data_IF_274437155577
#
_entry.id   IF_274437155577
#
_cell.length_a   1.000
_cell.length_b   1.000
_cell.length_c   1.000
_cell.angle_alpha   90.00
_cell.angle_beta   90.00
_cell.angle_gamma   90.00
#
_symmetry.space_group_name_H-M   'P 1'
#
loop_
_entity.id
_entity.type
_entity.pdbx_description
1 polymer ?
#
# COMPACT_ATOMS: atom_id res chain seq x y z
N UNK A 1 -20.67 6.02 -45.09
CA UNK A 1 -21.37 7.64 -45.44
C UNK A 1 -22.37 7.66 -44.75
N UNK A 2 -22.47 8.46 -43.45
CA UNK A 2 -23.94 9.68 -42.87
C UNK A 2 -23.32 9.16 -41.55
N UNK A 3 -23.46 10.81 -41.28
CA UNK A 3 -23.55 11.26 -39.75
C UNK A 3 -24.80 11.48 -38.81
N UNK A 4 -24.30 10.77 -37.81
CA UNK A 4 -25.39 11.41 -36.64
C UNK A 4 -24.38 11.86 -35.40
N UNK A 5 -24.34 12.08 -34.48
CA UNK A 5 -25.28 13.56 -34.00
C UNK A 5 -24.86 13.94 -32.36
N UNK A 6 -24.38 15.17 -32.10
CA UNK A 6 -24.49 16.32 -31.29
C UNK A 6 -22.76 15.82 -30.50
N UNK A 7 -21.95 16.86 -30.79
CA UNK A 7 -21.32 17.67 -30.08
C UNK A 7 -21.78 17.95 -28.73
N UNK A 8 -21.10 18.09 -27.68
CA UNK A 8 -21.00 18.82 -26.39
C UNK A 8 -19.72 19.28 -25.41
N UNK A 9 -19.52 20.57 -25.89
CA UNK A 9 -18.93 21.71 -25.26
C UNK A 9 -18.79 21.48 -24.12
N UNK A 10 -17.66 22.14 -23.55
CA UNK A 10 -17.70 22.68 -22.03
C UNK A 10 -17.87 24.38 -22.23
N UNK A 11 -18.74 24.90 -21.18
CA UNK A 11 -18.21 26.92 -20.88
C UNK A 11 -17.71 26.87 -19.45
N UNK A 12 -16.75 27.84 -20.46
CA UNK A 12 -15.13 28.46 -19.45
C UNK A 12 -15.46 30.06 -19.99
N UNK A 13 -14.98 30.84 -18.85
CA UNK A 13 -15.67 31.23 -17.57
C UNK A 13 -15.61 32.69 -18.06
N UNK A 14 -16.13 33.72 -16.93
CA UNK A 14 -16.69 35.41 -16.85
C UNK A 14 -17.63 35.33 -15.34
N UNK A 15 -17.32 36.54 -14.67
CA UNK A 15 -15.84 37.24 -14.75
C UNK A 15 -15.96 37.84 -13.48
N UNK A 16 -14.77 38.28 -12.56
CA UNK A 16 -14.51 39.61 -12.24
C UNK A 16 -15.81 40.51 -11.28
N UNK A 17 -15.69 40.36 -9.72
CA UNK A 17 -15.80 41.04 -9.28
C UNK A 17 -14.81 41.46 -8.08
N UNK A 18 -14.52 42.57 -7.94
CA UNK A 18 -13.65 43.11 -6.86
C UNK A 18 -13.86 44.58 -6.99
N UNK A 19 -13.72 45.58 -6.21
CA UNK A 19 -12.98 45.76 -4.50
C UNK A 19 -14.38 46.01 -3.48
N UNK A 20 -13.96 45.68 -2.27
CA UNK A 20 -14.73 46.26 -1.27
C UNK A 20 -13.87 46.65 0.10
N UNK A 21 -13.12 47.27 0.43
CA UNK A 21 -12.02 48.07 0.87
C UNK A 21 -12.55 48.72 1.91
N UNK A 22 -12.62 48.42 3.35
CA UNK A 22 -12.66 49.28 4.30
C UNK A 22 -12.10 49.00 5.51
N UNK A 23 -11.16 50.19 5.52
CA UNK A 23 -9.66 50.82 6.73
C UNK A 23 -10.92 51.00 8.03
N UNK A 24 -9.61 50.28 8.96
CA UNK A 24 -10.32 50.33 10.14
C UNK A 24 -9.43 49.59 11.42
N UNK A 25 -8.35 50.33 11.59
CA UNK A 25 -8.25 50.86 12.76
C UNK A 25 -7.30 49.74 14.21
N UNK A 26 -6.31 49.55 14.60
CA UNK A 26 -5.08 50.12 15.36
C UNK A 26 -5.70 49.67 16.59
N UNK A 27 -5.39 48.45 17.05
CA UNK A 27 -4.89 48.38 18.71
C UNK A 27 -4.69 46.84 18.87
N UNK A 28 -3.92 47.08 19.38
CA UNK A 28 -3.50 45.60 20.38
C UNK A 28 -2.00 45.64 20.90
N UNK A 29 -1.56 46.10 22.01
CA UNK A 29 -0.41 45.93 22.32
C UNK A 29 0.44 44.98 23.22
N UNK A 30 1.26 44.51 22.66
CA UNK A 30 2.45 43.42 23.92
C UNK A 30 1.49 42.30 24.26
N UNK A 31 1.96 41.33 24.13
CA UNK A 31 2.30 40.08 24.26
C UNK A 31 2.93 39.26 23.48
N UNK A 32 3.88 39.35 22.71
CA UNK A 32 5.09 38.94 22.33
C UNK A 32 6.22 38.03 22.70
N UNK A 33 6.25 37.52 23.93
CA UNK A 33 7.24 36.79 24.73
C UNK A 33 6.45 35.69 25.73
N UNK A 34 6.87 34.37 25.26
CA UNK A 34 7.50 33.45 25.37
C UNK A 34 7.26 31.80 24.48
N UNK A 35 7.86 32.60 23.71
CA UNK A 35 7.73 31.34 22.76
C UNK A 35 9.24 30.12 23.62
N UNK A 36 8.68 29.00 23.45
CA UNK A 36 9.24 27.57 23.03
C UNK A 36 10.45 27.74 23.83
N UNK A 37 10.60 26.74 24.38
CA UNK A 37 11.56 26.17 25.71
C UNK A 37 10.99 24.60 25.90
N UNK A 38 10.17 24.08 25.00
CA UNK A 38 9.66 22.79 25.42
C UNK A 38 8.95 21.60 24.32
N UNK A 39 9.07 22.46 22.98
CA UNK A 39 8.27 21.59 21.81
C UNK A 39 8.74 20.70 21.17
N UNK A 40 10.53 21.13 21.43
CA UNK A 40 11.33 19.91 20.50
C UNK A 40 11.15 18.17 21.00
N UNK A 41 10.85 17.92 22.34
CA UNK A 41 11.01 16.97 22.63
C UNK A 41 9.06 15.89 22.23
N UNK A 42 8.28 17.07 22.47
CA UNK A 42 7.53 16.21 22.21
C UNK A 42 6.61 15.48 21.08
N UNK A 43 7.00 16.35 19.97
CA UNK A 43 7.27 16.04 18.66
C UNK A 43 7.79 15.06 18.02
N UNK A 44 9.30 14.73 18.75
CA UNK A 44 10.15 13.61 18.61
C UNK A 44 9.43 12.47 18.91
N UNK A 45 8.95 12.34 20.34
CA UNK A 45 8.60 11.56 20.48
C UNK A 45 7.17 10.58 19.64
N UNK A 46 6.40 11.53 19.44
CA UNK A 46 5.30 11.46 18.94
C UNK A 46 5.27 10.48 17.27
N UNK A 47 6.53 11.33 16.54
CA UNK A 47 7.23 10.94 15.10
C UNK A 47 7.73 9.28 15.44
N UNK A 48 8.41 9.15 16.17
CA UNK A 48 9.12 8.08 16.66
C UNK A 48 7.58 6.84 16.83
N UNK A 49 6.84 6.97 17.61
CA UNK A 49 5.58 6.11 18.48
C UNK A 49 5.19 6.06 16.76
N UNK A 50 4.77 6.65 16.14
CA UNK A 50 3.92 6.55 14.96
C UNK A 50 4.75 5.77 13.76
N UNK A 51 5.87 5.82 13.78
CA UNK A 51 6.89 5.44 12.57
C UNK A 51 6.46 3.42 13.07
N UNK A 52 6.89 3.41 15.11
CA UNK A 52 6.78 1.82 14.90
C UNK A 52 5.37 1.33 14.75
N UNK A 53 4.13 2.36 14.89
CA UNK A 53 2.94 1.80 14.75
C UNK A 53 3.30 1.49 13.16
N UNK A 54 3.73 2.43 11.86
CA UNK A 54 3.84 2.21 10.58
C UNK A 54 4.42 0.79 10.59
N UNK A 55 5.41 0.24 10.94
CA UNK A 55 6.76 -0.59 10.52
C UNK A 55 5.45 -2.11 11.43
N UNK A 56 4.76 -1.90 12.17
CA UNK A 56 3.69 -3.10 12.82
C UNK A 56 3.03 -3.45 11.94
N UNK A 57 2.46 -2.16 11.08
CA UNK A 57 1.49 -2.12 10.28
C UNK A 57 1.80 -2.93 9.14
N UNK A 58 3.35 -2.94 8.45
CA UNK A 58 3.74 -3.26 7.44
C UNK A 58 4.22 -4.82 7.66
N UNK A 59 4.60 -5.08 8.67
CA UNK A 59 4.40 -6.59 8.99
C UNK A 59 3.70 -7.38 9.33
N UNK A 60 1.91 -6.73 9.72
CA UNK A 60 0.73 -7.43 9.94
C UNK A 60 0.26 -7.90 8.30
N UNK A 61 0.16 -6.61 7.62
CA UNK A 61 0.12 -6.62 6.19
C UNK A 61 0.86 -8.04 5.29
N UNK A 62 2.29 -8.10 5.45
CA UNK A 62 2.93 -9.23 5.13
C UNK A 62 1.76 -10.16 5.80
N UNK A 63 1.64 -10.52 7.03
CA UNK A 63 1.33 -11.74 7.91
C UNK A 63 -0.14 -12.09 7.35
N UNK A 64 -0.43 -11.08 6.55
CA UNK A 64 -1.73 -11.34 6.04
C UNK A 64 -1.95 -11.87 4.86
N UNK A 65 -0.54 -11.40 4.04
CA UNK A 65 -0.72 -11.80 2.52
C UNK A 65 -0.47 -13.72 2.74
N UNK A 66 0.66 -13.68 3.31
CA UNK A 66 1.33 -15.01 3.65
C UNK A 66 -0.23 -15.98 4.13
N UNK A 67 -1.11 -15.45 5.21
CA UNK A 67 -2.33 -16.25 5.14
C UNK A 67 -3.23 -16.58 3.95
N UNK A 68 -3.45 -15.10 3.38
CA UNK A 68 -4.09 -15.29 2.04
C UNK A 68 -3.66 -16.52 0.91
N UNK A 69 -2.37 -16.59 0.94
CA UNK A 69 -1.23 -17.15 0.00
C UNK A 69 -1.81 -18.76 0.33
N UNK A 70 -1.41 -19.05 1.62
CA UNK A 70 -1.72 -20.48 2.05
C UNK A 70 -3.38 -21.36 1.96
N UNK A 71 -4.36 -19.99 1.88
CA UNK A 71 -5.90 -20.30 1.97
C UNK A 71 -6.00 -20.34 0.29
N UNK A 72 -5.13 -19.73 -0.45
CA UNK A 72 -5.76 -19.98 -2.19
C UNK A 72 -5.08 -21.05 -2.60
N UNK A 73 -3.73 -21.34 -2.23
CA UNK A 73 -2.94 -22.74 -2.20
C UNK A 73 -3.97 -23.67 -1.57
N UNK A 74 -4.51 -23.85 -0.29
CA UNK A 74 -5.06 -25.04 0.04
C UNK A 74 -6.32 -25.07 -0.74
N UNK A 75 -7.51 -24.18 -1.66
CA UNK A 75 -8.35 -24.47 -2.11
C UNK A 75 -8.16 -25.15 -3.63
N UNK A 76 -6.94 -23.86 -4.45
CA UNK A 76 -6.28 -24.60 -5.66
C UNK A 76 -5.54 -26.33 -5.34
N UNK A 77 -5.54 -26.31 -4.10
CA UNK A 77 -5.08 -27.89 -4.53
C UNK A 77 -6.28 -29.07 -4.13
N UNK A 78 -6.84 -28.55 -3.55
CA UNK A 78 -8.50 -29.40 -3.43
C UNK A 78 -8.94 -29.38 -4.42
N UNK A 79 -8.72 -28.24 -5.26
CA UNK A 79 -9.88 -28.67 -7.00
C UNK A 79 -8.92 -29.39 -8.03
N UNK A 80 -7.53 -29.34 -7.64
CA UNK A 80 -6.52 -30.34 -8.93
C UNK A 80 -7.17 -31.43 -8.08
N UNK A 81 -7.15 -32.06 -7.16
CA UNK A 81 -7.28 -33.17 -6.48
C UNK A 81 -8.57 -33.87 -7.00
N UNK A 82 -9.97 -32.57 -6.75
CA UNK A 82 -11.06 -33.44 -7.22
C UNK A 82 -11.19 -33.24 -8.98
N UNK A 83 -10.04 -32.50 -9.61
CA UNK A 83 -10.76 -32.87 -11.23
C UNK A 83 -9.52 -33.96 -11.49
N UNK A 84 -8.51 -34.51 -10.76
CA UNK A 84 -7.34 -35.46 -10.72
C UNK A 84 -8.33 -36.90 -10.72
N UNK A 85 -9.01 -36.85 -9.49
CA UNK A 85 -9.85 -37.95 -9.28
C UNK A 85 -11.23 -37.80 -10.25
N UNK A 86 -11.13 -37.96 -11.48
CA UNK A 86 -12.44 -37.86 -12.59
C UNK A 86 -12.25 -38.99 -13.40
N UNK A 87 -12.52 -40.33 -13.11
CA UNK A 87 -12.18 -41.46 -13.31
C UNK A 87 -12.07 -41.38 -14.80
N UNK A 88 -10.98 -42.10 -15.35
CA UNK A 88 -10.79 -42.23 -17.01
C UNK A 88 -11.78 -42.42 -17.77
N UNK A 89 -12.86 -42.95 -17.31
CA UNK A 89 -14.12 -43.31 -17.93
C UNK A 89 -14.36 -42.66 -18.66
N UNK A 90 -14.31 -41.03 -17.73
CA UNK A 90 -14.70 -40.20 -18.05
C UNK A 90 -14.22 -39.22 -19.25
N UNK A 91 -13.36 -39.12 -19.13
CA UNK A 91 -12.12 -38.85 -20.43
C UNK A 91 -11.35 -39.85 -21.32
N UNK A 92 -12.26 -40.44 -22.20
CA UNK A 92 -11.44 -41.39 -22.78
C UNK A 92 -10.33 -40.69 -24.37
N UNK A 93 -9.47 -41.82 -24.56
CA UNK A 93 -8.53 -41.08 -25.87
C UNK A 93 -7.63 -39.58 -25.61
N UNK A 94 -7.91 -39.71 -26.72
CA UNK A 94 -7.18 -37.92 -26.73
C UNK A 94 -7.48 -36.75 -26.02
N UNK A 95 -8.76 -36.96 -25.36
CA UNK A 95 -9.40 -35.80 -24.52
C UNK A 95 -9.00 -36.37 -23.11
N UNK A 96 -8.59 -37.36 -22.69
CA UNK A 96 -7.52 -37.72 -21.51
C UNK A 96 -6.06 -36.95 -21.69
N UNK A 97 -5.65 -36.99 -22.63
CA UNK A 97 -4.07 -36.31 -22.80
C UNK A 97 -4.29 -34.85 -22.56
N UNK A 98 -5.28 -34.25 -23.42
CA UNK A 98 -5.43 -32.69 -23.42
C UNK A 98 -6.11 -32.16 -22.11
N UNK A 99 -6.52 -32.94 -21.32
CA UNK A 99 -6.97 -32.25 -20.34
C UNK A 99 -5.80 -32.64 -19.29
N UNK A 100 -5.01 -33.94 -19.08
CA UNK A 100 -3.64 -33.58 -18.48
C UNK A 100 -3.07 -32.59 -18.69
N UNK A 101 -2.54 -31.97 -19.76
CA UNK A 101 -2.23 -30.73 -20.06
C UNK A 101 -2.76 -29.63 -19.58
N UNK A 102 -4.13 -29.39 -19.53
CA UNK A 102 -4.94 -28.58 -18.74
C UNK A 102 -4.45 -28.28 -16.86
N UNK A 103 -4.34 -29.47 -16.78
CA UNK A 103 -4.11 -29.62 -15.27
C UNK A 103 -2.70 -29.34 -14.86
N UNK A 104 -2.06 -29.39 -15.31
CA UNK A 104 -0.73 -29.16 -15.36
C UNK A 104 -0.08 -27.91 -15.50
N UNK A 105 -0.86 -27.83 -16.93
CA UNK A 105 -0.66 -25.74 -17.01
C UNK A 105 -1.11 -24.99 -15.66
N UNK A 106 -2.24 -25.24 -15.53
CA UNK A 106 -3.02 -24.65 -14.50
C UNK A 106 -2.39 -24.62 -13.19
N UNK A 107 -2.10 -25.81 -12.79
CA UNK A 107 -1.43 -26.04 -11.23
C UNK A 107 0.51 -25.31 -11.76
N UNK A 108 1.00 -25.60 -12.37
CA UNK A 108 2.04 -24.21 -12.84
C UNK A 108 1.88 -22.47 -12.48
N UNK A 109 0.80 -22.71 -13.14
CA UNK A 109 0.03 -21.00 -13.33
C UNK A 109 -0.37 -20.66 -11.48
N UNK A 110 -0.77 -21.66 -10.61
CA UNK A 110 -1.22 -21.54 -9.26
C UNK A 110 0.40 -21.42 -8.52
N UNK A 111 1.17 -22.56 -9.09
CA UNK A 111 2.41 -22.08 -8.25
C UNK A 111 2.89 -20.91 -8.32
N UNK A 112 3.29 -20.01 -9.87
CA UNK A 112 3.32 -18.47 -9.96
C UNK A 112 3.08 -17.53 -9.32
N UNK A 113 1.31 -18.06 -8.95
CA UNK A 113 0.74 -16.74 -8.20
C UNK A 113 1.46 -16.92 -6.78
N UNK A 114 1.58 -18.19 -6.39
CA UNK A 114 2.01 -18.41 -4.84
C UNK A 114 3.08 -17.70 -4.68
N UNK A 115 4.36 -18.15 -5.46
CA UNK A 115 5.39 -17.47 -5.34
C UNK A 115 5.49 -15.82 -5.74
N UNK A 116 4.74 -15.61 -6.84
CA UNK A 116 4.70 -14.14 -6.14
C UNK A 116 3.83 -13.31 -5.25
N UNK A 117 2.85 -13.93 -4.41
CA UNK A 117 2.49 -13.41 -3.14
C UNK A 117 3.23 -13.36 -2.23
N UNK A 118 4.30 -14.89 -1.88
CA UNK A 118 5.07 -14.55 -1.18
C UNK A 118 6.23 -13.52 -1.40
N UNK A 119 6.49 -13.63 -2.80
CA UNK A 119 7.98 -12.15 -2.87
C UNK A 119 7.28 -11.00 -2.63
N UNK A 120 5.69 -10.30 -2.85
CA UNK A 120 5.21 -9.70 -2.08
C UNK A 120 5.27 -9.34 -0.50
N UNK A 121 5.06 -10.51 0.22
CA UNK A 121 4.89 -10.56 1.56
C UNK A 121 6.70 -10.11 1.86
N UNK A 122 7.94 -10.69 1.11
CA UNK A 122 9.32 -10.13 1.49
C UNK A 122 9.42 -8.95 1.22
N UNK A 123 9.19 -8.76 -0.10
CA UNK A 123 9.37 -6.84 -0.25
C UNK A 123 9.05 -6.28 0.72
N UNK A 124 7.51 -6.22 1.54
CA UNK A 124 7.12 -5.41 2.36
C UNK A 124 7.89 -5.76 3.91
N UNK A 125 7.88 -7.15 3.74
CA UNK A 125 9.36 -7.20 5.40
C UNK A 125 10.65 -6.45 5.00
N UNK A 126 11.28 -6.31 3.43
CA UNK A 126 12.33 -5.64 3.16
C UNK A 126 12.62 -4.70 3.21
N UNK A 127 11.42 -3.63 3.26
CA UNK A 127 10.93 -2.44 3.07
C UNK A 127 10.66 -2.10 4.67
N UNK A 128 10.32 -2.90 5.32
CA UNK A 128 10.16 -2.88 6.83
C UNK A 128 11.67 -2.64 7.37
N UNK A 129 12.56 -3.65 7.09
CA UNK A 129 13.96 -3.57 7.64
C UNK A 129 14.78 -2.32 7.06
N UNK A 130 14.89 -1.55 6.20
CA UNK A 130 15.80 -0.66 5.36
C UNK A 130 15.01 0.63 5.91
N UNK A 131 13.84 0.93 6.23
CA UNK A 131 13.27 1.86 6.57
C UNK A 131 13.28 2.12 8.56
N UNK A 132 13.08 0.80 8.65
CA UNK A 132 13.60 1.32 10.61
C UNK A 132 15.02 1.07 10.84
N UNK A 133 15.89 1.01 9.86
CA UNK A 133 17.53 0.93 10.26
C UNK A 133 17.97 2.69 9.69
N UNK A 134 17.04 3.28 8.83
CA UNK A 134 17.31 5.00 8.24
C UNK A 134 16.56 5.51 9.60
N UNK A 135 15.74 5.20 10.09
CA UNK A 135 15.06 5.70 11.27
C UNK A 135 15.99 5.72 12.37
N UNK A 136 16.56 4.57 12.48
CA UNK A 136 17.12 4.81 13.80
C UNK A 136 18.65 5.73 13.80
N UNK A 137 19.28 5.33 12.41
CA UNK A 137 20.27 6.20 11.94
C UNK A 137 19.44 7.64 11.96
N UNK A 138 18.67 8.30 11.65
CA UNK A 138 18.10 9.74 11.84
C UNK A 138 18.40 10.14 13.44
N UNK A 139 17.46 9.24 14.14
CA UNK A 139 16.91 9.22 15.79
C UNK A 139 18.80 9.46 16.53
N UNK A 140 19.56 8.26 16.11
CA UNK A 140 21.01 8.70 16.69
C UNK A 140 21.50 9.71 16.26
N UNK A 141 21.63 10.45 15.06
CA UNK A 141 21.76 11.70 14.66
C UNK A 141 21.48 13.28 15.37
N UNK A 142 19.96 12.72 15.68
CA UNK A 142 19.27 14.22 16.65
C UNK A 142 19.78 14.15 17.76
N UNK A 143 19.94 12.48 18.50
CA UNK A 143 20.06 12.64 19.70
C UNK A 143 21.89 13.59 19.51
N UNK A 144 22.60 12.74 19.29
CA UNK A 144 24.06 13.29 18.99
C UNK A 144 24.09 15.39 18.81
N UNK A 145 22.85 15.53 17.88
CA UNK A 145 23.34 17.08 17.77
C UNK A 145 22.69 17.47 18.86
N UNK A 146 21.63 16.86 19.88
CA UNK A 146 21.34 17.62 20.88
C UNK A 146 21.86 17.35 22.19
N UNK A 147 23.06 16.48 22.40
CA UNK A 147 24.13 16.41 23.66
C UNK A 147 25.27 17.10 23.16
N UNK A 148 25.86 18.49 22.10
CA UNK A 148 26.06 19.02 21.65
C UNK A 148 25.96 20.61 21.75
N UNK A 149 24.69 20.67 22.78
CA UNK A 149 24.41 22.42 23.62
C UNK A 149 24.49 22.31 24.75
#
# INVERSE_FOLDING_TARGET
MRCAGRRCAPPTPSGLDSPGQTDGNRNRPAAVELHNSDQTTGADVTTSTTLSADFDVMLAVAAATDTRNEEIRGMLQTFVGRMRAVPPSVWSGLAAARFSDVLDRWNAESLRLHHALARIAETIRHNERVLREVAETHSRHIAAAGDGI
#
